data_IF_274299524358
#
_entry.id   IF_274299524358
#
_cell.length_a   1.000
_cell.length_b   1.000
_cell.length_c   1.000
_cell.angle_alpha   90.00
_cell.angle_beta   90.00
_cell.angle_gamma   90.00
#
_symmetry.space_group_name_H-M   'P 1'
#
loop_
_entity.id
_entity.type
_entity.pdbx_description
1 polymer ?
#
# COMPACT_ATOMS: atom_id res chain seq x y z
N UNK A 1 2.55 -0.04 11.37
CA UNK A 1 4.36 -0.50 11.04
C UNK A 1 3.73 -0.11 9.23
N UNK A 2 2.95 -1.08 8.52
CA UNK A 2 2.71 -0.50 7.29
C UNK A 2 2.13 0.87 7.25
N UNK A 3 1.17 1.32 7.87
CA UNK A 3 0.52 2.71 7.81
C UNK A 3 1.32 3.84 8.34
N UNK A 4 2.41 3.54 8.88
CA UNK A 4 3.19 4.88 9.45
C UNK A 4 4.23 4.26 8.28
N UNK A 5 5.23 3.51 7.62
CA UNK A 5 5.95 3.57 6.34
C UNK A 5 4.99 3.55 5.32
N UNK A 6 3.46 3.60 4.84
CA UNK A 6 3.13 4.48 4.00
C UNK A 6 3.33 5.75 4.19
N UNK A 7 3.21 6.14 5.26
CA UNK A 7 3.01 7.69 5.61
C UNK A 7 4.11 8.30 5.39
N UNK A 8 5.02 7.64 5.25
CA UNK A 8 6.69 7.89 5.27
C UNK A 8 6.98 8.27 3.79
N UNK A 9 6.82 6.99 3.43
CA UNK A 9 6.83 7.24 1.92
C UNK A 9 5.99 8.29 0.98
N UNK A 10 5.02 8.54 1.64
CA UNK A 10 4.28 9.89 1.24
C UNK A 10 4.71 11.32 1.66
N UNK A 11 5.98 11.74 1.00
CA UNK A 11 6.73 12.87 1.40
C UNK A 11 5.94 14.16 0.25
N UNK A 12 5.25 14.83 0.66
CA UNK A 12 4.59 15.74 -0.60
C UNK A 12 5.77 16.77 -0.87
N UNK A 13 5.66 16.89 -2.56
CA UNK A 13 6.81 17.93 -2.78
C UNK A 13 8.15 17.33 -3.27
N UNK A 14 8.70 15.37 -2.86
CA UNK A 14 10.14 15.16 -3.35
C UNK A 14 9.60 14.48 -4.22
N UNK A 15 10.73 14.90 -5.45
CA UNK A 15 10.81 14.71 -6.99
C UNK A 15 11.08 13.47 -6.77
N UNK A 16 10.08 11.96 -7.64
CA UNK A 16 10.16 10.89 -7.71
C UNK A 16 9.65 10.05 -6.95
N UNK A 17 9.48 10.30 -5.50
CA UNK A 17 8.89 9.82 -4.30
C UNK A 17 7.44 9.64 -4.17
N UNK A 18 6.93 11.41 -4.38
CA UNK A 18 5.60 11.16 -4.14
C UNK A 18 4.54 11.24 -5.52
N UNK A 19 3.81 10.08 -5.62
CA UNK A 19 2.85 10.29 -6.95
C UNK A 19 2.57 11.44 -7.49
N UNK A 20 2.47 12.78 -6.96
CA UNK A 20 1.73 13.99 -7.32
C UNK A 20 3.67 14.71 -8.17
N UNK A 21 4.42 14.04 -8.13
CA UNK A 21 6.05 14.40 -8.64
C UNK A 21 5.99 13.38 -10.24
N UNK A 22 5.33 12.43 -10.53
CA UNK A 22 5.52 11.12 -11.55
C UNK A 22 4.46 11.24 -12.33
N UNK A 23 4.65 11.97 -13.64
CA UNK A 23 3.80 11.66 -14.77
C UNK A 23 3.18 10.14 -15.21
N UNK A 24 1.94 10.03 -14.27
CA UNK A 24 1.37 8.48 -14.98
C UNK A 24 0.66 8.68 -15.44
N UNK A 25 0.23 7.59 -16.54
CA UNK A 25 -0.66 7.64 -18.08
C UNK A 25 -1.92 7.76 -17.31
N UNK A 26 -2.29 6.92 -15.80
CA UNK A 26 -3.77 6.75 -15.75
C UNK A 26 -3.36 7.21 -13.93
N UNK A 27 -3.56 8.94 -13.74
CA UNK A 27 -3.51 9.43 -12.39
C UNK A 27 -4.48 9.16 -11.33
N UNK A 28 -5.99 8.92 -12.43
CA UNK A 28 -6.97 8.52 -11.89
C UNK A 28 -7.04 7.12 -10.77
N UNK A 29 -6.39 6.10 -11.76
CA UNK A 29 -6.64 4.47 -11.32
C UNK A 29 -5.61 4.65 -10.01
N UNK A 30 -4.62 5.26 -10.66
CA UNK A 30 -3.12 5.43 -9.38
C UNK A 30 -3.94 5.99 -8.05
N UNK A 31 -4.13 6.99 -8.42
CA UNK A 31 -4.54 7.84 -7.10
C UNK A 31 -6.01 6.91 -6.21
N UNK A 32 -6.63 6.45 -6.79
CA UNK A 32 -7.45 5.34 -6.13
C UNK A 32 -7.00 4.09 -5.49
N UNK A 33 -6.06 3.20 -6.38
CA UNK A 33 -5.34 2.22 -5.66
C UNK A 33 -4.26 2.90 -4.25
N UNK A 34 -3.94 4.09 -4.59
CA UNK A 34 -3.03 4.37 -3.79
C UNK A 34 -3.71 4.98 -2.44
N UNK A 35 -5.00 5.23 -2.40
CA UNK A 35 -6.08 6.00 -1.59
C UNK A 35 -6.76 4.19 -0.94
N UNK A 36 -6.81 3.09 -1.34
CA UNK A 36 -7.75 1.91 -1.22
C UNK A 36 -6.04 1.08 0.15
N UNK A 37 -5.02 1.75 -0.37
CA UNK A 37 -3.89 0.85 0.18
C UNK A 37 -3.44 2.08 1.57
N UNK A 38 -4.06 3.37 1.78
CA UNK A 38 -3.82 4.14 3.07
C UNK A 38 -5.43 3.71 3.71
N UNK A 39 -6.69 3.85 2.88
CA UNK A 39 -7.52 3.86 3.70
C UNK A 39 -8.34 2.16 4.48
N UNK A 40 -7.58 1.37 3.36
CA UNK A 40 -8.27 0.04 4.30
C UNK A 40 -7.50 -0.49 5.63
N UNK A 41 -5.87 -0.18 5.85
CA UNK A 41 -5.46 -0.25 6.88
C UNK A 41 -6.31 0.54 8.00
N UNK A 42 -6.48 1.71 7.76
CA UNK A 42 -7.02 2.73 8.86
C UNK A 42 -8.34 2.32 9.04
N UNK A 43 -8.89 1.40 8.24
CA UNK A 43 -10.44 1.03 8.53
C UNK A 43 -10.09 0.04 9.50
N UNK A 44 -9.28 -0.81 9.11
CA UNK A 44 -8.79 -2.19 9.77
C UNK A 44 -8.61 -1.62 10.84
N UNK A 45 -7.79 -0.87 11.33
CA UNK A 45 -7.64 -0.23 12.29
C UNK A 45 -8.58 0.02 13.23
N UNK A 46 -9.39 1.36 12.90
CA UNK A 46 -10.94 1.66 13.63
C UNK A 46 -11.61 1.19 13.83
N UNK A 47 -11.77 -0.25 13.29
CA UNK A 47 -13.05 -0.94 13.20
C UNK A 47 -12.58 -2.40 13.69
N UNK A 48 -11.24 -2.33 14.31
CA UNK A 48 -10.62 -3.58 14.98
C UNK A 48 -10.94 -4.37 16.66
N UNK A 49 -11.66 -3.33 17.25
CA UNK A 49 -12.17 -3.53 18.75
C UNK A 49 -13.63 -3.61 18.53
N UNK A 50 -14.45 -3.68 17.45
CA UNK A 50 -15.63 -3.76 17.82
C UNK A 50 -16.54 -5.26 16.83
N UNK A 51 -15.49 -5.16 15.49
CA UNK A 51 -15.77 -5.79 14.26
C UNK A 51 -14.43 -6.11 13.62
N UNK A 52 -13.59 -7.50 14.28
CA UNK A 52 -12.14 -8.12 14.06
C UNK A 52 -12.46 -8.94 12.57
N UNK A 53 -13.58 -9.54 12.04
CA UNK A 53 -13.56 -9.92 10.86
C UNK A 53 -14.06 -8.80 9.83
N UNK A 54 -14.77 -7.78 9.76
CA UNK A 54 -14.77 -7.10 9.04
C UNK A 54 -13.08 -6.40 8.82
N UNK A 55 -12.43 -5.66 9.98
CA UNK A 55 -11.40 -5.30 10.05
C UNK A 55 -10.21 -6.33 9.18
N UNK A 56 -10.34 -7.61 9.57
CA UNK A 56 -9.60 -8.47 8.64
C UNK A 56 -9.40 -8.46 7.01
N UNK A 57 -10.96 -8.38 6.87
CA UNK A 57 -11.23 -8.37 5.57
C UNK A 57 -10.29 -6.66 5.00
N UNK A 58 -10.74 -5.87 5.50
CA UNK A 58 -9.82 -4.26 4.98
C UNK A 58 -8.35 -4.60 5.55
N UNK A 59 -7.85 -5.70 6.70
CA UNK A 59 -6.42 -5.56 6.25
C UNK A 59 -5.77 -6.53 5.53
N UNK A 60 -7.08 -7.78 4.93
CA UNK A 60 -6.22 -8.43 3.32
C UNK A 60 -6.18 -7.25 2.58
N UNK A 61 -7.35 -6.73 2.30
CA UNK A 61 -7.40 -5.97 0.69
C UNK A 61 -6.37 -4.66 0.63
N UNK A 62 -6.30 -4.02 2.10
CA UNK A 62 -5.02 -2.95 2.01
C UNK A 62 -3.87 -3.70 1.79
N UNK A 63 -3.33 -4.98 2.16
CA UNK A 63 -1.86 -5.41 2.24
C UNK A 63 -1.86 -6.23 0.59
N UNK A 64 -3.37 -6.69 0.47
CA UNK A 64 -2.91 -7.37 -1.29
C UNK A 64 -2.84 -5.88 -2.28
N UNK A 65 -3.88 -4.83 -1.89
CA UNK A 65 -3.24 -3.65 -2.75
C UNK A 65 -1.81 -2.87 -2.71
N UNK A 66 -1.41 -2.80 -1.70
CA UNK A 66 -0.30 -2.36 -1.31
C UNK A 66 0.68 -3.24 -1.74
N UNK A 67 0.78 -4.62 -2.16
CA UNK A 67 1.92 -5.70 -2.84
C UNK A 67 1.53 -5.65 -4.11
N UNK A 68 0.67 -5.11 -4.60
CA UNK A 68 0.30 -5.03 -6.24
C UNK A 68 1.17 -3.60 -6.80
N UNK A 69 0.84 -2.63 -5.76
CA UNK A 69 1.61 -1.10 -6.11
C UNK A 69 2.90 -1.31 -6.09
N UNK A 70 3.32 -1.79 -4.82
CA UNK A 70 4.91 -2.10 -4.62
C UNK A 70 5.80 -2.57 -6.20
N UNK A 71 4.97 -3.98 -6.49
CA UNK A 71 5.43 -5.03 -7.76
C UNK A 71 5.30 -4.06 -8.63
N UNK A 72 4.15 -3.69 -8.95
CA UNK A 72 4.26 -2.39 -10.53
C UNK A 72 4.75 -1.29 -10.22
N UNK A 73 5.32 -0.61 -9.35
CA UNK A 73 6.42 0.43 -9.42
C UNK A 73 7.84 -0.52 -9.30
N UNK A 74 7.99 -1.44 -8.72
CA UNK A 74 9.20 -1.86 -9.04
C UNK A 74 9.75 -2.70 -10.39
N UNK A 75 8.66 -2.55 -11.34
CA UNK A 75 8.58 -3.01 -12.68
C UNK A 75 8.65 -1.85 -13.12
N UNK A 76 8.72 -0.89 -12.85
CA UNK A 76 8.70 0.64 -13.63
C UNK A 76 6.92 0.74 -14.62
N UNK A 77 6.29 -0.01 -14.36
CA UNK A 77 4.16 -0.21 -15.11
C UNK A 77 4.06 1.62 -14.87
N UNK A 78 4.42 1.83 -13.43
CA UNK A 78 3.63 2.93 -12.88
C UNK A 78 4.17 4.18 -13.49
N UNK A 79 5.20 4.44 -13.37
CA UNK A 79 5.22 5.98 -13.58
C UNK A 79 7.14 6.06 -14.34
N UNK A 80 7.76 4.65 -15.15
CA UNK A 80 8.74 4.75 -15.26
C UNK A 80 9.57 3.65 -14.07
N UNK A 81 10.90 3.24 -14.16
CA UNK A 81 11.66 2.81 -13.54
C UNK A 81 12.10 3.79 -11.93
N UNK A 82 11.90 2.80 -11.20
CA UNK A 82 11.83 3.72 -10.18
C UNK A 82 13.46 4.31 -9.20
N UNK A 83 13.39 5.17 -8.54
CA UNK A 83 14.63 5.68 -8.12
C UNK A 83 14.91 4.93 -6.96
N UNK A 84 16.73 4.33 -6.70
CA UNK A 84 16.83 3.22 -6.30
C UNK A 84 16.22 3.59 -4.25
N UNK A 85 16.02 4.93 -4.03
CA UNK A 85 15.40 4.94 -2.46
C UNK A 85 13.96 3.80 -2.96
N UNK A 86 13.18 4.86 -3.78
CA UNK A 86 11.82 4.23 -3.75
C UNK A 86 11.87 2.62 -4.00
N UNK A 87 12.98 1.80 -4.49
CA UNK A 87 13.01 0.57 -4.94
C UNK A 87 13.17 0.24 -3.38
N UNK A 88 13.85 0.61 -2.45
CA UNK A 88 13.93 -0.05 -1.19
C UNK A 88 12.72 -0.28 -0.39
N UNK A 89 11.79 1.10 -0.54
CA UNK A 89 10.35 1.83 -0.01
C UNK A 89 9.70 0.32 -0.40
N UNK A 90 9.78 0.03 -2.02
CA UNK A 90 8.34 -0.52 -2.32
C UNK A 90 8.65 -1.91 -2.61
N UNK A 91 9.92 -2.75 -1.76
CA UNK A 91 10.41 -4.04 -1.67
C UNK A 91 9.87 -4.18 0.11
N UNK A 92 9.88 -2.98 0.62
CA UNK A 92 9.35 -3.07 1.93
C UNK A 92 8.03 -3.54 2.26
N UNK A 93 7.26 -2.01 1.68
CA UNK A 93 5.68 -2.11 1.28
C UNK A 93 5.15 -3.23 0.86
N UNK A 94 6.00 -3.98 -0.02
CA UNK A 94 5.64 -4.98 -0.54
C UNK A 94 5.87 -6.53 0.21
N UNK A 95 6.66 -6.53 0.70
CA UNK A 95 7.27 -7.45 1.62
C UNK A 95 5.73 -7.74 3.11
N UNK A 96 5.84 -6.18 3.32
CA UNK A 96 4.48 -5.86 4.81
C UNK A 96 3.38 -5.93 4.38
N UNK A 97 2.79 -5.67 2.84
CA UNK A 97 1.60 -6.08 2.75
C UNK A 97 1.46 -7.23 2.13
N UNK A 98 2.57 -8.47 2.24
CA UNK A 98 1.98 -9.48 1.95
C UNK A 98 2.07 -10.26 3.69
N UNK A 99 2.84 -9.39 4.40
CA UNK A 99 2.72 -10.34 5.86
C UNK A 99 1.34 -10.05 6.56
N UNK A 100 0.74 -8.64 5.74
CA UNK A 100 -0.45 -8.12 6.47
C UNK A 100 -1.83 -9.18 5.97
N UNK A 101 -1.53 -9.14 4.58
CA UNK A 101 -2.82 -10.01 3.89
C UNK A 101 -2.33 -11.66 4.18
N UNK A 102 -1.03 -12.01 4.39
CA UNK A 102 -1.55 -13.29 4.99
C UNK A 102 -1.74 -13.40 6.69
N UNK A 103 -1.78 -12.69 7.38
CA UNK A 103 -2.01 -12.85 8.76
C UNK A 103 -3.69 -12.41 8.55
N UNK A 104 -4.06 -11.62 7.81
CA UNK A 104 -5.47 -11.70 8.19
C UNK A 104 -6.16 -12.58 7.60
N UNK A 105 -5.88 -13.05 6.21
CA UNK A 105 -5.96 -13.83 5.81
C UNK A 105 -5.95 -15.20 6.25
N UNK A 106 -4.77 -15.66 7.57
CA UNK A 106 -4.70 -16.66 8.56
C UNK A 106 -6.33 -16.68 9.45
N UNK A 107 -6.08 -15.65 10.00
CA UNK A 107 -7.40 -15.32 10.70
C UNK A 107 -8.66 -15.27 10.32
N UNK A 108 -9.15 -14.90 8.85
CA UNK A 108 -10.09 -15.18 8.26
C UNK A 108 -10.57 -17.13 8.41
N UNK A 109 -9.43 -18.01 8.55
CA UNK A 109 -9.98 -19.03 7.76
C UNK A 109 -9.65 -20.04 9.54
N UNK A 110 -9.42 -19.17 10.66
CA UNK A 110 -9.41 -19.65 11.77
C UNK A 110 -11.62 -19.71 12.12
#
# INVERSE_FOLDING_TARGET
>A
MLLVLLLLAYVPGTPGLGIDTREAPNAVALGVAYSVAFLAPLLALGTSWRWPRPAAWSALTGGLVAVALGLLDLAGLLAGPAPTAMIVVDAVVAFLGVAVAWRSWSFLRA
#
